data_IF_929544224732
#
_entry.id   IF_929544224732
#
_cell.length_a   1.000
_cell.length_b   1.000
_cell.length_c   1.000
_cell.angle_alpha   90.00
_cell.angle_beta   90.00
_cell.angle_gamma   90.00
#
_symmetry.space_group_name_H-M   'P 1'
#
loop_
_entity.id
_entity.type
_entity.pdbx_description
1 polymer ?
#
# COMPACT_ATOMS: atom_id res chain seq x y z
N UNK A 1 23.33 -21.34 -22.00
CA UNK A 1 22.42 -20.76 -23.03
C UNK A 1 22.40 -19.56 -22.43
N UNK A 2 22.73 -18.45 -23.20
CA UNK A 2 22.41 -17.31 -23.56
C UNK A 2 20.64 -16.64 -23.09
N UNK A 3 20.06 -16.63 -22.32
CA UNK A 3 19.08 -15.89 -22.16
C UNK A 3 18.81 -14.42 -22.96
N UNK A 4 18.08 -14.45 -23.94
CA UNK A 4 18.10 -13.00 -24.73
C UNK A 4 17.12 -12.35 -24.12
N UNK A 5 17.22 -11.55 -23.47
CA UNK A 5 16.62 -10.73 -22.92
C UNK A 5 15.48 -9.81 -24.06
N UNK A 6 14.47 -10.05 -24.43
CA UNK A 6 13.51 -9.19 -25.76
C UNK A 6 13.40 -7.73 -24.54
N UNK A 7 13.72 -7.01 -25.58
CA UNK A 7 13.72 -6.10 -24.82
C UNK A 7 12.56 -5.36 -25.04
N UNK A 8 11.39 -5.20 -24.08
CA UNK A 8 10.03 -4.95 -24.47
C UNK A 8 9.78 -3.64 -23.49
N UNK A 9 9.64 -2.75 -25.06
CA UNK A 9 9.82 -1.37 -24.60
C UNK A 9 7.98 -1.36 -23.91
N UNK A 10 8.01 -0.49 -23.31
CA UNK A 10 6.40 0.28 -23.38
C UNK A 10 6.38 1.11 -24.10
N UNK A 11 5.46 1.02 -25.29
CA UNK A 11 4.46 2.11 -26.35
C UNK A 11 3.30 2.50 -26.02
N UNK A 12 3.47 3.70 -25.73
CA UNK A 12 3.18 5.10 -24.98
C UNK A 12 2.03 5.71 -26.78
N UNK A 13 0.58 5.33 -26.70
CA UNK A 13 0.09 5.81 -28.07
C UNK A 13 0.35 7.74 -27.79
N UNK A 14 0.60 7.90 -29.10
CA UNK A 14 1.04 9.53 -29.41
C UNK A 14 -0.20 10.35 -28.84
N UNK A 15 -1.60 9.74 -29.11
CA UNK A 15 -2.41 10.63 -28.41
C UNK A 15 -2.71 10.96 -27.35
N UNK A 16 -2.33 9.78 -26.26
CA UNK A 16 -1.80 9.76 -24.53
C UNK A 16 -0.84 11.22 -24.26
N UNK A 17 0.58 11.14 -24.98
CA UNK A 17 1.37 12.24 -24.70
C UNK A 17 0.81 13.35 -25.04
N UNK A 18 0.12 13.71 -26.25
CA UNK A 18 -0.79 15.00 -26.85
C UNK A 18 -1.73 15.30 -25.77
N UNK A 19 -2.81 14.86 -25.68
CA UNK A 19 -3.33 14.62 -24.70
C UNK A 19 -3.31 15.24 -23.00
N UNK A 20 -2.20 14.66 -22.81
CA UNK A 20 -1.32 14.97 -21.67
C UNK A 20 -0.52 16.21 -21.82
N UNK A 21 -0.61 16.54 -22.87
CA UNK A 21 0.61 17.89 -23.53
C UNK A 21 1.98 17.85 -22.69
N UNK A 22 2.30 16.78 -22.56
CA UNK A 22 3.70 16.37 -22.43
C UNK A 22 4.90 16.96 -23.28
N UNK A 23 4.82 16.92 -24.67
CA UNK A 23 5.41 17.73 -25.78
C UNK A 23 6.28 16.34 -26.56
N UNK A 24 7.66 16.63 -26.95
CA UNK A 24 8.35 15.90 -27.88
C UNK A 24 9.46 15.06 -27.29
N UNK A 25 9.96 15.83 -25.54
CA UNK A 25 10.83 15.37 -24.45
C UNK A 25 10.08 15.03 -22.93
N UNK A 26 10.12 13.48 -22.41
CA UNK A 26 9.31 12.80 -21.76
C UNK A 26 10.43 12.60 -20.65
N UNK A 27 9.53 12.59 -19.04
CA UNK A 27 10.87 12.08 -18.24
C UNK A 27 9.58 11.17 -17.63
N UNK A 28 10.30 10.15 -17.54
CA UNK A 28 9.84 8.41 -17.03
C UNK A 28 10.48 8.95 -15.48
N UNK A 29 9.48 8.70 -14.33
CA UNK A 29 9.42 8.34 -13.24
C UNK A 29 9.13 7.01 -12.86
N UNK A 30 9.39 6.14 -12.49
CA UNK A 30 9.47 4.75 -11.76
C UNK A 30 9.29 4.70 -10.43
N UNK A 31 8.47 4.14 -9.71
CA UNK A 31 8.26 3.84 -7.95
C UNK A 31 7.86 2.06 -8.30
N UNK A 32 8.03 1.72 -7.28
CA UNK A 32 7.46 0.23 -6.77
C UNK A 32 6.36 -0.33 -7.74
N UNK A 33 5.19 0.57 -7.50
CA UNK A 33 4.04 0.14 -8.23
C UNK A 33 3.39 1.58 -9.35
N UNK A 34 4.63 2.43 -9.48
CA UNK A 34 3.63 3.99 -10.22
C UNK A 34 4.70 4.08 -11.55
N UNK A 35 4.08 4.16 -13.00
CA UNK A 35 5.11 4.88 -13.68
C UNK A 35 4.71 5.70 -13.99
N UNK A 36 5.13 6.94 -13.44
CA UNK A 36 4.85 8.35 -14.04
C UNK A 36 5.53 9.02 -15.55
N UNK A 37 4.62 9.46 -16.62
CA UNK A 37 5.64 10.26 -17.64
C UNK A 37 5.06 12.02 -17.36
N UNK A 38 6.31 12.72 -17.54
CA UNK A 38 6.00 14.05 -16.79
C UNK A 38 7.13 14.77 -18.18
N UNK A 39 6.77 15.96 -17.82
CA UNK A 39 7.43 17.09 -19.44
C UNK A 39 9.20 16.64 -18.38
N UNK A 40 10.07 16.87 -19.39
CA UNK A 40 11.28 16.79 -19.47
C UNK A 40 11.65 17.86 -18.66
N UNK A 41 10.94 18.91 -18.59
CA UNK A 41 11.82 20.98 -18.61
C UNK A 41 9.77 21.23 -18.22
N UNK A 42 9.94 21.33 -16.90
CA UNK A 42 8.27 21.72 -16.48
C UNK A 42 8.85 23.46 -15.83
N UNK A 43 8.02 24.43 -16.09
CA UNK A 43 7.46 25.66 -15.79
C UNK A 43 6.65 25.48 -14.09
N UNK A 44 6.88 26.74 -13.27
CA UNK A 44 6.23 26.21 -12.11
C UNK A 44 5.03 26.00 -12.01
N UNK A 45 4.10 26.70 -13.39
CA UNK A 45 2.44 26.07 -13.24
C UNK A 45 2.52 24.51 -13.89
N UNK A 46 3.35 24.27 -14.65
CA UNK A 46 3.36 22.70 -15.56
C UNK A 46 3.25 21.98 -13.99
N UNK A 47 4.22 22.01 -13.21
CA UNK A 47 4.23 21.80 -11.93
C UNK A 47 3.34 21.71 -11.08
N UNK A 48 2.85 22.95 -10.60
CA UNK A 48 1.32 22.52 -10.24
C UNK A 48 0.35 22.34 -10.66
N UNK A 49 -0.09 22.02 -11.54
CA UNK A 49 -0.87 21.46 -12.83
C UNK A 49 -0.63 19.73 -12.34
N UNK A 50 0.79 19.02 -12.03
CA UNK A 50 1.44 17.58 -12.46
C UNK A 50 0.43 17.63 -10.51
N UNK A 51 1.01 18.12 -9.91
CA UNK A 51 0.32 18.00 -8.45
C UNK A 51 -0.88 17.80 -8.01
N UNK A 52 -1.39 19.15 -8.98
CA UNK A 52 -3.25 18.90 -8.90
C UNK A 52 -3.73 17.34 -9.61
N UNK A 53 -2.98 17.65 -11.17
CA UNK A 53 -3.43 15.65 -11.53
C UNK A 53 -2.98 14.62 -10.67
N UNK A 54 -1.87 14.40 -9.74
CA UNK A 54 -1.44 13.36 -8.89
C UNK A 54 -2.23 13.36 -7.48
N UNK A 55 -2.97 14.36 -7.27
CA UNK A 55 -4.26 14.62 -6.11
C UNK A 55 -5.32 13.86 -6.79
N UNK A 56 -5.79 14.04 -7.86
CA UNK A 56 -6.75 13.70 -8.60
C UNK A 56 -6.77 12.03 -8.42
N UNK A 57 -5.48 11.55 -8.54
CA UNK A 57 -5.44 10.02 -8.83
C UNK A 57 -5.14 9.52 -7.63
N UNK A 58 -4.79 10.57 -6.60
CA UNK A 58 -5.04 9.63 -5.28
C UNK A 58 -6.24 9.56 -4.54
N UNK A 59 -7.31 10.70 -4.99
CA UNK A 59 -8.74 10.26 -4.68
C UNK A 59 -9.05 9.27 -5.30
N UNK A 60 -9.26 9.01 -6.87
CA UNK A 60 -9.56 8.17 -7.18
C UNK A 60 -9.24 7.15 -6.83
N UNK A 61 -8.21 6.17 -6.68
CA UNK A 61 -7.52 5.45 -5.42
C UNK A 61 -8.50 5.33 -3.91
N UNK A 62 -8.13 6.07 -3.35
CA UNK A 62 -9.32 6.33 -2.05
C UNK A 62 -10.45 6.15 -1.77
N UNK A 63 -11.24 6.33 -2.95
CA UNK A 63 -12.41 6.75 -3.34
C UNK A 63 -12.82 5.01 -3.88
N UNK A 64 -11.96 4.46 -4.55
CA UNK A 64 -12.06 3.04 -4.78
C UNK A 64 -11.84 1.72 -3.71
N UNK A 65 -11.21 2.51 -2.84
CA UNK A 65 -10.40 1.54 -1.71
C UNK A 65 -12.06 1.70 -0.50
N UNK A 66 -12.44 2.94 -0.33
CA UNK A 66 -13.68 2.97 0.32
C UNK A 66 -14.73 2.22 -0.35
N UNK A 67 -15.08 2.08 -1.69
CA UNK A 67 -16.31 1.59 -2.11
C UNK A 67 -15.81 0.23 -1.68
N UNK A 68 -14.79 -0.41 -1.14
CA UNK A 68 -14.10 -2.32 -1.18
C UNK A 68 -14.27 -2.16 0.48
N UNK A 69 -13.79 -1.17 1.37
CA UNK A 69 -13.91 -1.33 3.04
C UNK A 69 -14.93 -0.79 3.63
N UNK A 70 -15.63 0.11 2.95
CA UNK A 70 -17.18 0.48 3.31
C UNK A 70 -16.68 1.83 4.58
N UNK A 71 -18.01 2.16 5.30
CA UNK A 71 -17.98 2.96 6.22
C UNK A 71 -18.26 2.59 7.43
N UNK A 72 -17.39 2.65 8.55
CA UNK A 72 -16.97 2.22 9.74
C UNK A 72 -17.94 2.85 10.66
N UNK A 73 -18.73 1.70 11.31
CA UNK A 73 -19.69 2.08 12.90
C UNK A 73 -19.08 1.78 13.49
N UNK A 74 -17.58 2.12 13.69
CA UNK A 74 -17.17 1.60 15.51
C UNK A 74 -16.02 0.98 15.67
N UNK A 75 -15.21 0.40 14.45
CA UNK A 75 -14.78 -0.73 14.80
C UNK A 75 -13.12 -0.20 15.95
N UNK A 76 -12.50 -1.24 16.61
CA UNK A 76 -11.30 -1.00 17.21
C UNK A 76 -10.34 -0.14 16.62
N UNK A 77 -9.99 -0.84 15.52
CA UNK A 77 -9.04 -0.39 14.24
C UNK A 77 -8.85 1.05 13.76
N UNK A 78 -10.46 1.55 13.80
CA UNK A 78 -10.69 2.62 13.79
C UNK A 78 -10.04 3.89 14.56
N UNK A 79 -10.18 3.21 16.28
CA UNK A 79 -10.44 4.35 17.12
C UNK A 79 -8.74 4.08 17.52
N UNK A 80 -7.93 3.62 17.28
CA UNK A 80 -6.19 3.60 18.21
C UNK A 80 -5.38 3.18 16.18
N UNK A 81 -4.77 4.32 16.14
CA UNK A 81 -3.96 4.33 14.70
C UNK A 81 -2.93 3.56 15.25
N UNK A 82 -2.36 3.44 16.23
CA UNK A 82 -1.12 2.78 16.30
C UNK A 82 -1.03 1.52 16.38
N UNK A 83 -0.68 0.53 15.38
CA UNK A 83 -0.68 -0.68 14.44
C UNK A 83 1.21 -0.58 15.05
N UNK A 84 1.31 -1.31 15.77
CA UNK A 84 3.09 -1.93 15.79
C UNK A 84 3.07 -3.55 15.63
N UNK A 85 3.62 -4.22 15.03
CA UNK A 85 3.95 -5.48 14.35
C UNK A 85 4.71 -6.13 15.48
N UNK A 86 4.62 -7.48 16.15
CA UNK A 86 4.60 -8.15 17.33
C UNK A 86 6.17 -8.35 17.09
N UNK A 87 7.31 -8.10 18.04
CA UNK A 87 8.43 -7.86 17.98
C UNK A 87 9.04 -9.22 18.98
N UNK A 88 9.43 -10.27 18.69
CA UNK A 88 9.89 -11.04 19.78
C UNK A 88 11.65 -11.27 19.76
N UNK A 89 12.33 -11.30 20.60
CA UNK A 89 13.61 -11.53 20.60
C UNK A 89 14.12 -12.51 20.20
N UNK A 90 15.26 -12.41 19.15
CA UNK A 90 15.64 -13.67 18.30
C UNK A 90 15.84 -14.97 19.17
N UNK A 91 16.80 -14.79 20.39
CA UNK A 91 16.99 -15.60 21.07
C UNK A 91 15.08 -16.77 21.46
N UNK A 92 14.41 -16.04 21.19
CA UNK A 92 13.14 -16.86 21.55
C UNK A 92 12.41 -17.18 19.88
N UNK A 93 12.38 -16.71 19.68
CA UNK A 93 12.11 -16.91 17.65
C UNK A 93 13.15 -18.68 17.26
N UNK A 94 14.43 -18.45 17.76
CA UNK A 94 15.69 -19.54 17.59
C UNK A 94 14.62 -21.27 18.52
N UNK A 95 14.29 -20.71 19.39
CA UNK A 95 13.90 -21.70 20.57
C UNK A 95 12.36 -22.08 19.79
N UNK A 96 11.67 -21.55 19.41
CA UNK A 96 10.89 -21.52 18.77
C UNK A 96 10.60 -22.71 17.57
N UNK A 97 11.81 -22.15 16.83
CA UNK A 97 11.68 -22.46 15.28
C UNK A 97 11.31 -21.83 14.34
N UNK A 98 10.86 -20.27 14.33
CA UNK A 98 10.77 -19.44 13.98
C UNK A 98 11.74 -18.97 12.76
N UNK A 99 12.32 -18.75 11.88
CA UNK A 99 13.22 -17.81 11.47
C UNK A 99 12.89 -16.15 11.79
N UNK A 100 14.24 -15.88 11.62
CA UNK A 100 14.04 -13.89 11.80
C UNK A 100 13.32 -13.43 10.47
N UNK A 101 12.58 -12.47 10.59
CA UNK A 101 11.88 -11.57 10.19
C UNK A 101 10.58 -12.35 9.81
N UNK A 102 10.61 -13.34 10.21
CA UNK A 102 8.93 -13.77 9.49
C UNK A 102 7.51 -12.96 10.57
N UNK A 103 6.80 -12.96 9.99
CA UNK A 103 5.64 -11.80 10.48
C UNK A 103 4.58 -12.54 11.47
N UNK A 104 4.35 -12.40 12.51
CA UNK A 104 3.74 -13.08 13.61
C UNK A 104 2.15 -12.40 13.74
N UNK A 105 1.32 -13.57 14.22
CA UNK A 105 0.17 -13.52 14.53
C UNK A 105 0.37 -13.78 15.95
N UNK A 106 -0.91 -12.82 16.96
CA UNK A 106 -1.15 -13.19 18.08
C UNK A 106 -2.61 -13.72 18.08
N UNK A 107 -2.75 -14.88 18.94
CA UNK A 107 -4.18 -15.15 19.34
C UNK A 107 -4.21 -15.16 21.17
N UNK A 108 -5.12 -14.54 21.44
CA UNK A 108 -5.28 -14.81 22.75
C UNK A 108 -6.39 -15.80 22.92
N UNK A 109 -6.14 -17.17 24.13
CA UNK A 109 -7.18 -17.99 24.29
C UNK A 109 -7.57 -17.35 25.63
N UNK A 110 -8.76 -16.99 25.62
CA UNK A 110 -10.32 -15.96 26.74
C UNK A 110 -9.81 -16.68 27.73
N UNK A 111 -9.81 -18.07 27.45
CA UNK A 111 -10.30 -18.76 29.00
C UNK A 111 -9.37 -18.94 29.65
N UNK A 112 -8.05 -18.69 29.66
CA UNK A 112 -7.15 -19.37 30.36
C UNK A 112 -5.72 -18.76 30.42
N UNK A 113 -6.06 -16.81 29.79
CA UNK A 113 -5.14 -16.14 29.54
C UNK A 113 -4.05 -16.55 29.00
N UNK A 114 -3.99 -17.24 27.86
CA UNK A 114 -2.47 -17.52 27.55
C UNK A 114 -2.79 -17.06 26.25
N UNK A 115 -1.44 -16.29 25.69
CA UNK A 115 -1.16 -15.67 24.20
C UNK A 115 -0.41 -16.54 23.13
N UNK A 116 -1.08 -16.72 21.98
CA UNK A 116 -0.35 -18.23 20.86
C UNK A 116 0.38 -17.00 20.25
N UNK A 117 1.58 -16.77 19.84
CA UNK A 117 1.96 -16.13 19.10
C UNK A 117 2.70 -17.48 17.56
N UNK A 118 2.46 -17.03 16.52
CA UNK A 118 2.54 -18.07 15.73
C UNK A 118 3.11 -17.42 14.50
N UNK A 119 3.62 -17.63 13.34
CA UNK A 119 3.72 -17.22 11.95
C UNK A 119 2.71 -17.02 11.04
N UNK A 120 2.44 -15.82 11.01
CA UNK A 120 1.18 -14.98 10.32
C UNK A 120 1.02 -16.18 9.06
N UNK A 121 -0.34 -16.56 8.56
CA UNK A 121 -0.09 -16.75 7.18
C UNK A 121 -0.83 -16.15 6.23
N UNK A 122 -0.82 -14.93 6.44
CA UNK A 122 -1.26 -13.38 5.66
C UNK A 122 0.75 -13.09 5.06
N UNK A 123 0.93 -12.40 4.13
CA UNK A 123 1.85 -11.55 3.67
C UNK A 123 1.87 -10.11 4.27
N UNK A 124 0.35 -9.36 4.68
CA UNK A 124 0.22 -7.67 5.01
C UNK A 124 -1.18 -8.28 5.72
N UNK A 125 -0.47 -6.85 6.38
CA UNK A 125 -1.78 -6.12 7.16
C UNK A 125 -1.81 -5.18 8.06
N UNK A 126 -2.54 -4.68 8.84
CA UNK A 126 -2.53 -3.15 8.34
C UNK A 126 -1.29 -2.25 9.11
N UNK A 127 -0.32 -2.96 9.84
CA UNK A 127 1.06 -2.40 10.55
C UNK A 127 1.76 -2.57 9.06
N UNK A 128 1.63 -2.95 8.09
CA UNK A 128 2.25 -2.61 6.93
C UNK A 128 1.84 -1.32 5.90
N UNK A 129 0.98 -0.52 6.46
CA UNK A 129 0.59 0.34 6.01
C UNK A 129 1.06 1.66 6.37
N UNK A 130 2.06 2.65 5.81
CA UNK A 130 2.30 3.95 5.90
C UNK A 130 1.47 4.35 7.43
N UNK A 131 1.83 5.16 8.61
CA UNK A 131 0.73 5.60 9.57
C UNK A 131 -0.12 7.16 8.80
N UNK A 132 0.71 8.10 7.97
CA UNK A 132 0.31 8.67 7.42
C UNK A 132 -0.88 8.76 6.27
N UNK A 133 -1.01 6.96 5.71
CA UNK A 133 -1.71 7.11 5.26
C UNK A 133 -3.08 6.52 5.65
N UNK A 134 -2.91 5.66 6.97
CA UNK A 134 -4.12 5.38 7.90
C UNK A 134 -4.62 6.76 8.26
N UNK A 135 -3.66 7.31 8.87
CA UNK A 135 -4.36 8.86 9.31
C UNK A 135 -4.98 9.45 7.60
N UNK A 136 -4.86 9.55 6.83
CA UNK A 136 -5.82 10.15 5.29
C UNK A 136 -6.82 9.40 5.31
N UNK A 137 -6.97 7.41 5.48
CA UNK A 137 -7.76 6.68 5.10
C UNK A 137 -8.85 6.98 6.33
N UNK A 138 -8.57 7.00 7.57
CA UNK A 138 -9.40 7.39 8.84
C UNK A 138 -10.43 8.45 8.84
N UNK A 139 -9.61 9.70 7.50
CA UNK A 139 -10.22 11.54 7.75
C UNK A 139 -11.22 11.12 6.54
N UNK A 140 -10.72 9.98 5.65
CA UNK A 140 -11.73 9.60 4.47
C UNK A 140 -13.43 8.71 5.15
N UNK A 141 -12.90 8.15 6.10
CA UNK A 141 -14.12 7.62 6.78
C UNK A 141 -14.37 6.06 6.61
N UNK A 142 -12.64 5.70 5.58
CA UNK A 142 -12.24 4.17 5.14
C UNK A 142 -12.46 3.26 6.72
N UNK A 143 -13.27 2.12 6.29
CA UNK A 143 -12.55 1.17 7.77
C UNK A 143 -11.68 0.59 7.27
N UNK A 144 -10.86 1.26 9.09
CA UNK A 144 -9.48 0.20 8.72
C UNK A 144 -9.55 -1.19 9.26
N UNK A 145 -10.54 -1.38 9.83
CA UNK A 145 -10.59 -2.97 9.86
C UNK A 145 -10.85 -3.76 8.83
N UNK A 146 -11.12 -3.42 7.93
CA UNK A 146 -12.12 -4.07 6.79
C UNK A 146 -11.30 -3.63 5.75
N UNK A 147 -10.11 -2.71 5.63
CA UNK A 147 -8.59 -2.66 5.38
C UNK A 147 -8.06 -3.65 5.69
N UNK A 148 -7.84 -4.02 6.58
CA UNK A 148 -7.14 -4.89 7.79
C UNK A 148 -7.27 -6.61 6.57
N UNK A 149 -8.23 -6.59 6.92
CA UNK A 149 -8.91 -8.21 6.40
C UNK A 149 -9.25 -8.46 4.64
N UNK A 150 -8.77 -6.94 4.12
CA UNK A 150 -8.84 -7.37 2.65
C UNK A 150 -6.93 -7.70 2.49
N UNK A 151 -6.28 -7.05 3.43
CA UNK A 151 -4.66 -7.26 3.73
C UNK A 151 -4.38 -8.67 3.52
N UNK A 152 -5.15 -8.98 4.67
CA UNK A 152 -4.39 -10.36 4.87
C UNK A 152 -5.07 -11.97 4.23
N UNK A 153 -6.18 -11.35 3.42
CA UNK A 153 -7.25 -12.49 2.35
C UNK A 153 -6.59 -12.05 0.87
N UNK A 154 -5.36 -10.97 0.98
CA UNK A 154 -5.00 -10.50 -0.12
C UNK A 154 -5.76 -10.65 -1.90
N UNK A 155 -6.68 -9.85 -1.06
CA UNK A 155 -8.17 -9.66 -2.13
C UNK A 155 -7.55 -8.82 -3.40
N UNK A 156 -8.25 -8.57 -4.92
CA UNK A 156 -7.99 -7.96 -5.36
C UNK A 156 -9.33 -6.96 -5.65
N UNK A 157 -8.92 -5.73 -5.62
CA UNK A 157 -10.06 -4.77 -6.07
C UNK A 157 -10.18 -4.57 -7.09
#
# INVERSE_FOLDING_TARGET
MKSTIENRGLLVDNEIIEKAALGDNVKLVATDHLIVLTKAKMTAMDVVKTIDSMSTLLYSLVDALAECCGECDGCDHCDDLDFEPIHLPDEVLELAGIPTGTKLAAFVEEDCGVVHIEPAEYEYDISDVPPHLLATFSDYGICLGELDALLMENEVL
#
